data_IF_731678133625
#
_entry.id   IF_731678133625
#
_cell.length_a   1.000
_cell.length_b   1.000
_cell.length_c   1.000
_cell.angle_alpha   90.00
_cell.angle_beta   90.00
_cell.angle_gamma   90.00
#
_symmetry.space_group_name_H-M   'P 1'
#
loop_
_entity.id
_entity.type
_entity.pdbx_description
1 polymer ?
#
# COMPACT_ATOMS: atom_id res chain seq x y z
N UNK A 1 -48.05 32.95 15.81
CA UNK A 1 -47.93 31.95 15.68
C UNK A 1 -46.64 31.30 15.28
N UNK A 2 -45.90 31.22 15.89
CA UNK A 2 -44.24 30.47 15.48
C UNK A 2 -44.39 28.91 15.44
N UNK A 3 -44.07 28.49 14.02
CA UNK A 3 -44.19 27.32 13.77
C UNK A 3 -42.46 26.93 14.50
N UNK A 4 -42.68 26.13 15.75
CA UNK A 4 -41.35 25.40 16.80
C UNK A 4 -40.56 24.29 16.09
N UNK A 5 -41.08 23.94 14.63
CA UNK A 5 -40.88 22.70 14.08
C UNK A 5 -39.88 23.12 12.98
N UNK A 6 -39.94 24.00 12.40
CA UNK A 6 -38.53 23.79 10.95
C UNK A 6 -37.01 24.11 11.89
N UNK A 7 -37.00 24.22 12.47
CA UNK A 7 -35.46 24.10 13.29
C UNK A 7 -34.80 22.89 13.87
N UNK A 8 -35.85 21.96 14.23
CA UNK A 8 -35.68 20.61 14.69
C UNK A 8 -35.41 19.80 12.91
N UNK A 9 -35.74 19.90 12.21
CA UNK A 9 -35.68 19.47 10.61
C UNK A 9 -34.70 19.90 9.94
N UNK A 10 -33.90 21.49 10.28
CA UNK A 10 -32.81 22.22 10.02
C UNK A 10 -31.53 21.15 10.60
N UNK A 11 -31.64 21.12 11.83
CA UNK A 11 -30.48 20.70 12.48
C UNK A 11 -30.52 19.31 12.30
N UNK A 12 -31.52 18.30 11.65
CA UNK A 12 -31.40 16.88 11.66
C UNK A 12 -30.86 16.86 9.98
N UNK A 13 -31.19 18.07 8.91
CA UNK A 13 -30.35 18.23 7.96
C UNK A 13 -29.04 18.60 7.69
N UNK A 14 -28.85 19.42 8.63
CA UNK A 14 -27.30 19.84 9.08
C UNK A 14 -26.37 18.42 9.50
N UNK A 15 -26.90 17.43 10.41
CA UNK A 15 -26.35 16.19 11.13
C UNK A 15 -25.92 15.15 10.16
N UNK A 16 -27.31 14.93 8.73
CA UNK A 16 -27.17 14.48 7.74
C UNK A 16 -25.93 14.49 6.56
N UNK A 17 -25.77 15.95 6.47
CA UNK A 17 -24.81 16.42 5.51
C UNK A 17 -23.50 15.91 6.30
N UNK A 18 -23.31 16.44 7.43
CA UNK A 18 -22.21 16.04 8.51
C UNK A 18 -21.93 14.92 8.24
N UNK A 19 -22.34 14.15 8.63
CA UNK A 19 -22.44 12.42 8.38
C UNK A 19 -22.22 12.19 6.90
N UNK A 20 -22.56 12.27 6.22
CA UNK A 20 -22.24 12.00 4.40
C UNK A 20 -20.69 12.41 4.38
N UNK A 21 -20.28 13.87 4.57
CA UNK A 21 -19.18 14.62 4.25
C UNK A 21 -18.20 13.38 4.71
N UNK A 22 -18.19 13.08 6.53
CA UNK A 22 -17.68 12.28 6.95
C UNK A 22 -17.53 10.75 6.56
N UNK A 23 -18.54 10.60 6.20
CA UNK A 23 -18.32 9.28 5.52
C UNK A 23 -17.55 8.98 3.81
N UNK A 24 -17.57 10.22 3.44
CA UNK A 24 -16.81 10.09 1.95
C UNK A 24 -15.82 10.60 1.99
N UNK A 25 -15.04 11.52 2.72
CA UNK A 25 -13.75 11.58 3.55
C UNK A 25 -13.23 10.48 4.45
N UNK A 26 -13.71 9.63 4.57
CA UNK A 26 -13.43 7.81 4.93
C UNK A 26 -13.15 7.20 3.92
N UNK A 27 -13.98 7.21 2.87
CA UNK A 27 -14.27 6.60 2.10
C UNK A 27 -12.56 6.49 0.99
N UNK A 28 -12.39 8.26 0.81
CA UNK A 28 -11.50 8.68 -0.11
C UNK A 28 -9.95 8.02 0.23
N UNK A 29 -9.75 8.33 1.75
CA UNK A 29 -8.45 8.25 3.08
C UNK A 29 -8.60 6.61 2.38
N UNK A 30 -9.59 5.69 2.84
CA UNK A 30 -9.35 4.27 2.75
C UNK A 30 -8.88 3.79 1.49
N UNK A 31 -9.54 4.21 0.25
CA UNK A 31 -9.21 3.79 -1.22
C UNK A 31 -8.03 4.22 -1.16
N UNK A 32 -7.32 5.34 -1.16
CA UNK A 32 -5.75 6.01 -1.28
C UNK A 32 -5.09 5.41 -0.47
N UNK A 33 -5.67 4.98 0.82
CA UNK A 33 -4.93 4.25 1.64
C UNK A 33 -4.46 2.95 1.01
N UNK A 34 -5.28 2.49 0.41
CA UNK A 34 -4.94 0.68 0.18
C UNK A 34 -4.58 0.77 -1.56
N UNK A 35 -4.84 1.97 -2.32
CA UNK A 35 -3.98 2.32 -3.34
C UNK A 35 -2.43 2.16 -3.48
N UNK A 36 -2.35 3.22 -2.27
CA UNK A 36 -0.65 3.19 -1.78
C UNK A 36 -0.20 1.98 -1.20
N UNK A 37 -0.54 0.96 -0.43
CA UNK A 37 -0.32 -0.33 -0.39
C UNK A 37 -0.11 -0.63 -1.67
N UNK A 38 -1.19 -1.23 -2.92
CA UNK A 38 -0.67 -1.99 -3.87
C UNK A 38 0.15 -1.50 -4.71
N UNK A 39 0.55 0.36 -4.77
CA UNK A 39 1.76 0.87 -5.68
C UNK A 39 3.03 0.51 -5.06
N UNK A 40 2.41 -0.04 -3.85
CA UNK A 40 4.04 -0.24 -3.00
C UNK A 40 4.93 -1.38 -3.41
N UNK A 41 3.55 -2.66 -3.83
CA UNK A 41 3.80 -3.56 -3.66
C UNK A 41 5.10 -4.39 -5.24
N UNK A 42 6.16 -5.32 -5.12
CA UNK A 42 6.77 -5.61 -6.32
C UNK A 42 6.18 -6.25 -6.88
N UNK A 43 5.36 -6.72 -8.39
CA UNK A 43 4.67 -7.45 -8.62
C UNK A 43 5.74 -8.62 -9.20
N UNK A 44 4.91 -9.99 -9.66
CA UNK A 44 6.20 -11.12 -9.47
C UNK A 44 7.43 -11.24 -8.78
N UNK A 45 7.46 -10.49 -6.95
CA UNK A 45 8.19 -10.48 -6.51
C UNK A 45 8.30 -12.06 -6.03
N UNK A 46 7.95 -13.26 -6.03
CA UNK A 46 7.69 -14.73 -5.27
C UNK A 46 8.37 -15.25 -6.72
N UNK A 47 8.31 -15.12 -7.77
CA UNK A 47 9.20 -15.87 -9.06
C UNK A 47 10.94 -15.07 -8.79
N UNK A 48 10.74 -13.76 -8.68
CA UNK A 48 11.92 -13.30 -8.23
C UNK A 48 12.91 -13.96 -7.37
N UNK A 49 12.29 -13.69 -5.56
CA UNK A 49 12.75 -14.85 -4.81
C UNK A 49 12.91 -16.19 -4.93
N UNK A 50 12.45 -17.03 -5.69
CA UNK A 50 12.62 -17.94 -6.62
C UNK A 50 14.08 -17.80 -7.46
N UNK A 51 14.04 -16.79 -8.03
CA UNK A 51 15.14 -16.64 -8.54
C UNK A 51 16.65 -16.57 -8.02
N UNK A 52 16.32 -15.87 -6.76
CA UNK A 52 17.42 -15.40 -5.55
C UNK A 52 17.76 -16.81 -5.28
N UNK A 53 17.21 -17.72 -4.61
CA UNK A 53 17.54 -18.40 -4.37
C UNK A 53 18.10 -19.64 -5.25
N UNK A 54 18.05 -19.93 -6.32
CA UNK A 54 18.09 -21.00 -7.38
C UNK A 54 19.82 -20.33 -7.66
N UNK A 55 19.76 -19.18 -7.58
CA UNK A 55 21.33 -18.22 -8.57
C UNK A 55 22.75 -18.39 -7.02
N UNK A 56 20.97 -18.52 -5.73
CA UNK A 56 22.52 -18.37 -4.84
C UNK A 56 22.97 -19.30 -4.19
N UNK A 57 22.14 -20.85 -4.43
CA UNK A 57 22.71 -22.49 -4.67
C UNK A 57 23.37 -22.70 -5.94
N UNK A 58 23.13 -21.96 -6.87
CA UNK A 58 24.12 -22.05 -7.67
C UNK A 58 25.39 -21.82 -7.69
N UNK A 59 25.67 -20.48 -7.00
CA UNK A 59 26.86 -20.29 -6.90
C UNK A 59 27.40 -19.68 -5.37
N UNK A 60 27.11 -20.04 -4.16
CA UNK A 60 26.75 -20.05 -2.89
C UNK A 60 28.09 -18.67 -2.53
N UNK A 61 29.85 -19.03 -3.00
CA UNK A 61 31.20 -18.31 -2.64
C UNK A 61 30.71 -16.87 -3.36
N UNK A 62 29.70 -16.76 -4.66
CA UNK A 62 30.04 -15.22 -5.25
C UNK A 62 29.08 -14.24 -4.63
N UNK A 63 29.75 -13.11 -5.36
CA UNK A 63 29.60 -12.09 -4.67
C UNK A 63 27.96 -11.21 -5.27
N UNK A 64 27.07 -10.37 -4.40
CA UNK A 64 25.84 -10.84 -4.47
C UNK A 64 25.86 -9.85 -6.02
N UNK A 65 26.22 -9.00 -6.05
CA UNK A 65 26.46 -7.96 -7.34
C UNK A 65 26.84 -9.04 -8.61
N UNK A 66 27.69 -10.23 -8.45
CA UNK A 66 27.85 -11.32 -9.66
C UNK A 66 26.52 -11.88 -9.99
N UNK A 67 26.01 -12.77 -8.79
CA UNK A 67 25.01 -14.17 -8.89
C UNK A 67 23.57 -13.40 -8.87
N UNK A 68 23.30 -12.18 -8.22
CA UNK A 68 22.26 -12.03 -7.53
C UNK A 68 21.70 -10.84 -8.45
N UNK A 69 22.34 -9.96 -8.65
CA UNK A 69 21.79 -8.45 -9.58
C UNK A 69 21.63 -8.86 -10.74
N UNK A 70 22.07 -9.55 -11.51
CA UNK A 70 21.50 -9.93 -13.10
C UNK A 70 20.08 -11.24 -12.89
N UNK A 71 19.80 -11.67 -11.87
CA UNK A 71 18.82 -12.33 -12.01
C UNK A 71 17.33 -11.32 -10.90
N UNK A 72 17.55 -10.49 -10.51
CA UNK A 72 16.50 -9.57 -10.13
C UNK A 72 16.37 -8.12 -10.89
N UNK A 73 16.94 -7.81 -12.44
CA UNK A 73 17.44 -7.07 -12.90
C UNK A 73 18.51 -5.98 -12.36
N UNK A 74 18.92 -5.92 -11.50
CA UNK A 74 19.79 -4.60 -10.63
C UNK A 74 19.33 -4.90 -9.60
N UNK A 75 20.99 -4.20 -9.01
CA UNK A 75 20.83 -3.38 -7.30
C UNK A 75 19.56 -2.10 -6.79
N UNK A 76 19.21 -1.78 -8.51
CA UNK A 76 17.78 -0.47 -7.93
C UNK A 76 16.38 -1.95 -7.49
N UNK A 77 16.29 -2.84 -7.93
CA UNK A 77 15.35 -3.56 -7.75
C UNK A 77 15.46 -4.55 -6.16
N UNK A 78 16.62 -5.15 -6.02
CA UNK A 78 16.80 -5.82 -5.06
C UNK A 78 16.72 -4.74 -3.63
N UNK A 79 17.47 -3.20 -3.70
CA UNK A 79 16.79 -2.28 -2.80
C UNK A 79 15.32 -2.42 -2.73
N UNK A 80 14.78 -2.24 -3.43
CA UNK A 80 13.26 -2.14 -3.70
C UNK A 80 12.48 -3.30 -2.95
N UNK A 81 12.55 -4.35 -2.93
CA UNK A 81 12.71 -5.35 -2.77
C UNK A 81 12.77 -4.72 -0.98
N UNK A 82 13.88 -5.11 -0.71
CA UNK A 82 13.95 -4.67 0.61
C UNK A 82 13.49 -3.93 1.37
N UNK A 83 13.05 -2.59 0.74
CA UNK A 83 12.54 -1.59 1.12
C UNK A 83 10.85 -1.94 1.63
N UNK A 84 10.69 -2.55 0.14
CA UNK A 84 8.66 -3.01 0.26
C UNK A 84 8.87 -4.19 1.65
N UNK A 85 9.21 -5.07 1.77
CA UNK A 85 9.36 -6.61 2.95
C UNK A 85 9.44 -5.55 4.07
N UNK A 86 10.89 -4.39 4.04
CA UNK A 86 10.39 -3.54 5.60
C UNK A 86 9.04 -2.93 6.09
N UNK A 87 8.83 -2.48 4.87
CA UNK A 87 7.69 -1.46 4.75
C UNK A 87 6.50 -2.54 5.45
N UNK A 88 6.54 -4.04 4.95
CA UNK A 88 5.28 -4.61 5.42
C UNK A 88 5.34 -5.01 6.77
N UNK A 89 6.61 -5.06 7.16
CA UNK A 89 7.24 -5.68 8.52
C UNK A 89 6.53 -4.72 9.61
N UNK A 90 6.98 -3.28 9.00
CA UNK A 90 6.67 -2.23 10.29
C UNK A 90 4.89 -1.67 10.43
N UNK A 91 4.31 -2.72 9.65
CA UNK A 91 2.90 -2.70 10.08
C UNK A 91 1.73 -3.62 10.74
#
# INVERSE_FOLDING_TARGET
MPRAADGATDSLVDLFIQLVLKINTRAERKVDKELNVDLKKIRGKEGMLLRVAEAALLDPAGTVRRVIYPVVGGEKTLKALAAEAAANEAR
#
